data_IF_583093874662
#
_entry.id   IF_583093874662
#
_cell.length_a   1.000
_cell.length_b   1.000
_cell.length_c   1.000
_cell.angle_alpha   90.00
_cell.angle_beta   90.00
_cell.angle_gamma   90.00
#
_symmetry.space_group_name_H-M   'P 1'
#
loop_
_entity.id
_entity.type
_entity.pdbx_description
1 polymer ?
#
# COMPACT_ATOMS: atom_id res chain seq x y z
N UNK A 1 4.78 -0.55 23.73
CA UNK A 1 4.77 -1.93 23.47
C UNK A 1 5.92 -2.21 23.28
N UNK A 2 6.43 -1.69 22.02
CA UNK A 2 7.87 -2.22 21.51
C UNK A 2 9.10 -2.07 22.23
N UNK A 3 8.83 -1.31 23.62
CA UNK A 3 9.76 -1.07 24.74
C UNK A 3 9.44 -2.51 25.42
N UNK A 4 8.40 -3.17 25.81
CA UNK A 4 8.29 -4.03 26.89
C UNK A 4 8.82 -5.55 25.67
N UNK A 5 8.79 -5.37 24.66
CA UNK A 5 9.36 -6.19 23.52
C UNK A 5 10.90 -6.53 23.21
N UNK A 6 11.78 -5.21 23.68
CA UNK A 6 12.73 -5.08 23.71
C UNK A 6 13.42 -5.51 24.90
N UNK A 7 12.31 -5.32 26.50
CA UNK A 7 13.11 -5.73 27.48
C UNK A 7 12.76 -7.70 28.08
N UNK A 8 11.98 -7.94 27.51
CA UNK A 8 11.91 -8.95 27.32
C UNK A 8 13.47 -10.25 26.92
N UNK A 9 14.30 -10.83 27.92
CA UNK A 9 14.71 -11.17 27.47
C UNK A 9 14.81 -12.65 26.91
N UNK A 10 14.02 -13.24 26.58
CA UNK A 10 13.79 -14.56 26.55
C UNK A 10 13.33 -15.18 24.98
N UNK A 11 14.26 -15.48 24.38
CA UNK A 11 14.22 -15.82 22.79
C UNK A 11 13.26 -16.64 22.36
N UNK A 12 13.32 -17.72 23.17
CA UNK A 12 11.70 -18.00 22.49
C UNK A 12 9.94 -17.10 22.72
N UNK A 13 10.12 -16.17 22.74
CA UNK A 13 9.21 -15.74 22.85
C UNK A 13 9.04 -14.10 21.90
N UNK A 14 10.21 -14.20 21.55
CA UNK A 14 10.15 -13.36 20.23
C UNK A 14 10.26 -14.24 18.33
N UNK A 15 9.84 -13.19 17.38
CA UNK A 15 10.07 -13.77 16.18
C UNK A 15 11.32 -14.11 15.89
N UNK A 16 11.95 -14.76 15.19
CA UNK A 16 13.51 -14.64 14.85
C UNK A 16 13.87 -13.20 13.77
N UNK A 17 14.98 -12.80 13.56
CA UNK A 17 15.41 -11.64 12.77
C UNK A 17 14.93 -12.02 11.73
N UNK A 18 14.02 -11.18 10.65
CA UNK A 18 13.86 -11.43 9.65
C UNK A 18 14.98 -10.45 8.60
N UNK A 19 15.36 -11.43 7.59
CA UNK A 19 16.61 -10.75 6.50
C UNK A 19 15.57 -10.27 5.30
N UNK A 20 15.47 -9.06 4.71
CA UNK A 20 14.68 -8.36 3.82
C UNK A 20 15.82 -9.13 2.48
N UNK A 21 15.04 -9.28 1.47
CA UNK A 21 15.47 -9.36 0.25
C UNK A 21 16.15 -8.31 -0.48
N UNK A 22 17.49 -8.01 -0.62
CA UNK A 22 18.18 -7.04 -1.53
C UNK A 22 17.79 -7.35 -2.74
N UNK A 23 17.61 -5.78 -3.17
CA UNK A 23 17.57 -5.69 -4.88
C UNK A 23 18.75 -5.06 -5.14
N UNK A 24 19.76 -5.87 -5.95
CA UNK A 24 21.05 -5.55 -6.46
C UNK A 24 21.23 -4.42 -7.50
N UNK A 25 19.81 -4.57 -8.60
CA UNK A 25 20.33 -3.32 -8.99
C UNK A 25 20.15 -2.12 -8.51
N UNK A 26 19.25 -1.57 -7.61
CA UNK A 26 18.85 -0.56 -6.92
C UNK A 26 19.78 -0.10 -6.04
N UNK A 27 20.76 -1.47 -5.86
CA UNK A 27 21.48 -0.69 -4.66
C UNK A 27 23.16 -0.13 -5.38
N UNK A 28 23.17 0.05 -6.71
CA UNK A 28 24.24 0.75 -7.54
C UNK A 28 24.17 1.82 -7.68
N UNK A 29 25.34 2.60 -7.87
CA UNK A 29 25.42 4.09 -8.87
C UNK A 29 24.20 3.99 -9.65
N UNK A 30 24.21 3.09 -10.82
CA UNK A 30 23.04 3.60 -11.67
C UNK A 30 21.54 3.07 -11.20
N UNK A 31 20.86 3.40 -10.12
CA UNK A 31 19.93 2.82 -9.66
C UNK A 31 18.59 3.75 -10.79
N UNK A 32 19.28 5.04 -11.20
CA UNK A 32 18.47 5.90 -12.35
C UNK A 32 18.41 5.25 -13.73
N UNK A 33 19.59 4.64 -14.15
CA UNK A 33 19.34 4.21 -15.16
C UNK A 33 19.14 2.90 -14.91
N UNK A 34 18.34 2.07 -13.81
CA UNK A 34 17.66 0.86 -13.56
C UNK A 34 16.32 0.85 -13.36
N UNK A 35 15.95 2.65 -13.17
CA UNK A 35 14.37 2.57 -13.17
C UNK A 35 13.75 3.32 -14.20
N UNK A 36 14.84 4.15 -15.16
CA UNK A 36 14.37 4.38 -16.43
C UNK A 36 14.29 3.31 -17.78
N UNK A 37 15.06 1.89 -16.94
CA UNK A 37 14.61 0.87 -18.05
C UNK A 37 13.18 -0.02 -17.57
N UNK A 38 12.76 0.25 -16.51
CA UNK A 38 11.55 0.05 -15.93
C UNK A 38 11.34 0.11 -14.63
N UNK A 39 9.81 -0.08 -14.29
CA UNK A 39 9.01 -0.21 -13.17
C UNK A 39 9.74 -0.81 -11.84
N UNK A 40 10.15 -0.16 -10.59
CA UNK A 40 10.26 -1.38 -9.26
C UNK A 40 9.27 -1.65 -8.93
N UNK A 41 8.71 -2.67 -8.06
CA UNK A 41 7.94 -2.64 -6.98
C UNK A 41 8.67 -3.18 -5.57
N UNK A 42 8.53 -2.58 -5.09
CA UNK A 42 9.06 -3.36 -3.33
C UNK A 42 8.25 -3.66 -2.45
N UNK A 43 8.35 -4.73 -1.52
CA UNK A 43 7.50 -4.42 -0.80
C UNK A 43 7.72 -5.33 0.89
N UNK A 44 8.29 -3.89 1.76
CA UNK A 44 8.43 -4.00 3.08
C UNK A 44 7.90 -4.70 3.80
N UNK A 45 8.03 -5.63 5.30
CA UNK A 45 9.75 -5.59 5.39
C UNK A 45 10.53 -7.01 4.42
N UNK A 46 10.09 -7.29 3.27
CA UNK A 46 10.28 -8.41 2.91
C UNK A 46 11.24 -8.25 2.02
N UNK A 47 10.76 -6.86 1.04
CA UNK A 47 12.40 -6.30 0.44
C UNK A 47 12.94 -5.43 1.03
N UNK A 48 14.28 -5.22 1.05
CA UNK A 48 14.99 -3.98 2.22
C UNK A 48 14.69 -2.64 1.60
N UNK A 49 14.78 -1.80 2.35
CA UNK A 49 14.30 -0.43 1.96
C UNK A 49 15.51 0.03 1.20
N UNK A 50 16.68 -0.23 1.69
CA UNK A 50 18.31 0.47 1.14
C UNK A 50 17.77 1.13 0.02
N UNK A 51 17.38 0.62 -1.12
CA UNK A 51 16.85 0.80 -2.47
C UNK A 51 16.42 2.61 -2.14
N UNK A 52 15.18 2.68 -1.26
CA UNK A 52 14.67 3.88 -1.49
C UNK A 52 15.39 5.07 -1.04
N UNK A 53 16.74 4.84 0.77
CA UNK A 53 17.75 5.39 0.97
C UNK A 53 18.67 5.24 -0.49
N UNK A 54 18.93 4.17 -0.90
CA UNK A 54 20.22 4.64 -1.90
C UNK A 54 19.66 5.46 -3.08
N UNK A 55 18.39 6.00 -3.42
CA UNK A 55 17.64 6.73 -4.51
C UNK A 55 18.08 8.10 -3.79
N UNK A 56 17.55 8.21 -2.74
CA UNK A 56 18.09 9.38 -2.40
C UNK A 56 19.53 9.93 -1.69
N UNK A 57 20.47 9.11 -1.54
CA UNK A 57 21.68 9.41 -1.64
C UNK A 57 22.50 9.67 -3.10
N UNK A 58 21.93 8.75 -4.24
CA UNK A 58 22.64 8.80 -5.24
C UNK A 58 22.24 10.32 -5.94
N UNK A 59 20.33 10.90 -5.57
CA UNK A 59 19.95 12.23 -5.93
C UNK A 59 20.59 13.27 -5.21
N UNK A 60 21.39 13.04 -4.20
CA UNK A 60 22.12 14.33 -3.47
C UNK A 60 23.46 14.20 -4.33
N UNK A 61 24.09 13.33 -4.78
CA UNK A 61 25.48 13.41 -5.19
C UNK A 61 25.44 13.65 -6.84
N UNK A 62 24.48 12.85 -7.56
CA UNK A 62 24.14 12.87 -8.91
C UNK A 62 24.22 14.79 -9.44
N UNK A 63 25.40 14.92 -9.71
CA UNK A 63 25.36 16.77 -10.59
C UNK A 63 24.21 16.97 -12.04
N UNK A 64 23.20 15.86 -12.10
CA UNK A 64 22.58 16.13 -13.44
C UNK A 64 20.97 16.42 -12.33
N UNK A 65 21.12 15.96 -10.80
CA UNK A 65 19.64 16.48 -10.13
C UNK A 65 19.98 17.44 -10.22
N UNK A 66 18.91 18.05 -10.56
CA UNK A 66 18.29 19.61 -10.27
C UNK A 66 17.19 19.96 -9.41
N UNK A 67 16.61 19.10 -9.47
CA UNK A 67 15.02 19.40 -8.54
C UNK A 67 14.81 17.84 -7.41
N UNK A 68 14.48 18.07 -6.06
CA UNK A 68 14.19 16.79 -5.41
C UNK A 68 12.77 17.71 -4.40
N UNK A 69 12.05 16.95 -4.53
CA UNK A 69 10.56 17.07 -4.11
C UNK A 69 10.34 16.16 -2.97
N UNK A 70 9.75 15.62 -2.09
CA UNK A 70 9.43 14.95 -0.90
C UNK A 70 8.36 15.35 0.09
N UNK A 71 7.27 14.48 0.63
CA UNK A 71 6.56 14.35 1.54
C UNK A 71 6.67 13.73 2.28
N UNK A 72 7.18 14.24 3.87
CA UNK A 72 7.88 13.44 5.38
C UNK A 72 6.80 13.56 6.46
N UNK A 73 6.11 12.05 6.85
CA UNK A 73 5.67 12.66 7.60
C UNK A 73 5.77 12.18 8.86
N UNK A 74 6.24 11.20 9.08
CA UNK A 74 7.30 10.29 10.58
C UNK A 74 8.95 10.03 9.56
N UNK A 75 10.06 10.62 10.52
CA UNK A 75 11.22 10.16 10.11
C UNK A 75 11.78 9.82 11.39
N UNK A 76 12.78 8.54 10.96
CA UNK A 76 13.95 8.14 12.21
C UNK A 76 14.68 9.29 12.43
N UNK A 77 15.11 9.40 13.87
CA UNK A 77 16.05 10.33 14.77
C UNK A 77 16.85 10.36 14.04
N UNK A 78 17.76 9.13 12.67
CA UNK A 78 18.78 9.55 12.65
C UNK A 78 18.45 9.00 11.26
N UNK A 79 17.97 10.02 10.27
CA UNK A 79 17.49 9.57 9.30
C UNK A 79 18.10 9.62 7.73
N UNK A 80 18.42 8.75 6.98
CA UNK A 80 19.74 9.05 6.41
C UNK A 80 18.88 9.64 4.77
N UNK A 81 17.68 9.70 4.85
CA UNK A 81 16.71 10.54 4.05
C UNK A 81 17.02 11.66 4.05
N UNK A 82 16.56 12.42 5.96
CA UNK A 82 16.78 13.33 5.58
C UNK A 82 18.17 14.05 6.00
N UNK A 83 18.94 13.02 5.64
CA UNK A 83 20.67 13.68 5.46
C UNK A 83 20.88 13.75 4.34
N UNK A 84 20.13 12.95 3.29
CA UNK A 84 20.32 13.01 1.85
C UNK A 84 19.88 14.38 1.68
N UNK A 85 18.58 14.95 1.72
CA UNK A 85 18.14 16.23 1.28
C UNK A 85 18.99 17.08 1.84
N UNK A 86 19.68 17.45 3.12
CA UNK A 86 20.31 18.26 3.58
C UNK A 86 21.84 18.76 2.46
N UNK A 87 21.98 17.17 2.06
CA UNK A 87 23.27 17.47 1.41
C UNK A 87 23.16 18.39 -0.25
N UNK A 88 21.75 17.30 -0.64
CA UNK A 88 21.73 17.72 -1.85
C UNK A 88 21.47 19.62 -1.88
N UNK A 89 20.43 19.91 -1.15
CA UNK A 89 20.39 21.43 -0.65
C UNK A 89 22.05 22.02 -0.56
N UNK A 90 23.07 21.96 -0.07
CA UNK A 90 24.00 22.01 0.58
C UNK A 90 25.01 22.00 -0.83
N UNK A 91 24.49 21.21 -1.80
CA UNK A 91 25.18 21.02 -3.18
C UNK A 91 24.53 21.52 -4.35
N UNK A 92 23.77 22.79 -3.92
CA UNK A 92 22.77 23.84 -4.40
C UNK A 92 21.91 23.05 -5.31
N UNK A 93 20.72 21.80 -5.03
CA UNK A 93 19.98 21.55 -5.60
C UNK A 93 18.53 22.43 -4.87
N UNK A 94 17.49 22.41 -5.87
CA UNK A 94 16.00 22.61 -5.47
C UNK A 94 15.48 21.89 -4.46
N UNK A 95 15.41 21.90 -3.18
CA UNK A 95 15.16 20.74 -2.66
C UNK A 95 13.71 21.37 -1.81
N UNK A 96 12.39 20.89 -2.63
CA UNK A 96 11.48 21.16 -1.39
C UNK A 96 11.14 19.63 -0.51
N UNK A 97 10.80 19.78 0.84
CA UNK A 97 10.08 19.47 1.63
C UNK A 97 9.13 19.21 2.55
N UNK A 98 8.19 18.58 2.28
CA UNK A 98 6.96 18.92 2.96
C UNK A 98 6.49 18.29 4.02
N UNK A 99 6.79 18.74 5.27
CA UNK A 99 6.90 18.21 7.02
C UNK A 99 5.13 18.75 7.67
N UNK A 100 4.76 17.23 7.74
CA UNK A 100 3.75 17.29 8.88
C UNK A 100 4.02 17.96 10.28
N UNK A 101 4.04 18.55 10.14
CA UNK A 101 4.10 19.56 12.22
C UNK A 101 3.47 18.35 13.20
N UNK A 102 2.15 18.38 12.78
CA UNK A 102 1.54 17.24 13.79
C UNK A 102 1.73 16.28 13.69
N UNK A 103 2.62 15.23 13.19
CA UNK A 103 2.35 13.85 12.81
C UNK A 103 2.48 13.77 14.64
N UNK A 104 1.50 12.81 15.27
CA UNK A 104 1.53 12.44 16.68
C UNK A 104 2.66 11.53 17.20
N UNK A 105 3.22 12.40 18.33
CA UNK A 105 4.23 11.51 19.46
C UNK A 105 5.49 12.39 18.53
N UNK A 106 5.87 12.68 17.36
CA UNK A 106 6.95 12.85 16.43
C UNK A 106 7.07 14.10 16.26
N UNK A 107 6.24 15.47 16.86
CA UNK A 107 6.20 16.73 16.56
C UNK A 107 7.36 16.98 17.13
N UNK A 108 8.14 17.26 17.75
CA UNK A 108 9.54 17.40 18.61
C UNK A 108 10.60 17.37 17.22
N UNK A 109 10.50 16.15 16.95
CA UNK A 109 11.61 15.52 16.25
C UNK A 109 11.43 15.90 14.43
N UNK A 110 10.22 16.09 14.29
CA UNK A 110 9.53 16.68 12.70
C UNK A 110 10.44 18.42 12.95
N UNK A 111 9.98 18.86 14.02
CA UNK A 111 10.44 20.21 14.06
C UNK A 111 11.57 20.61 13.65
N UNK A 112 12.26 19.23 14.61
CA UNK A 112 13.91 19.57 14.89
C UNK A 112 15.01 19.22 13.73
N UNK A 113 13.98 18.57 12.67
CA UNK A 113 14.28 17.84 11.51
C UNK A 113 14.09 19.07 10.34
N UNK A 114 13.26 19.75 10.51
CA UNK A 114 12.97 21.21 9.51
C UNK A 114 13.56 22.47 9.38
N UNK A 115 13.72 22.36 10.66
CA UNK A 115 15.01 23.54 11.07
C UNK A 115 16.52 23.17 10.97
N UNK A 116 16.89 21.80 10.86
CA UNK A 116 17.78 21.40 10.28
C UNK A 116 17.90 21.33 8.71
N UNK A 117 16.97 20.91 8.15
CA UNK A 117 16.81 21.19 6.00
C UNK A 117 16.38 22.55 6.26
N UNK A 118 15.87 23.60 6.94
CA UNK A 118 15.88 24.76 6.53
C UNK A 118 17.43 25.67 6.52
N UNK A 119 18.18 25.12 7.66
CA UNK A 119 19.47 25.69 7.61
C UNK A 119 20.71 25.32 6.71
N UNK A 120 20.36 24.04 6.01
CA UNK A 120 20.69 23.58 4.39
C UNK A 120 20.19 23.74 3.26
N UNK A 121 19.57 24.76 3.47
CA UNK A 121 19.09 25.24 2.15
C UNK A 121 17.89 24.72 1.53
N UNK A 122 17.04 23.96 2.55
CA UNK A 122 15.64 23.39 1.68
C UNK A 122 14.53 23.73 1.85
N UNK A 123 13.85 24.56 1.00
CA UNK A 123 12.47 25.01 1.11
C UNK A 123 11.54 23.81 2.21
N UNK A 124 11.32 24.16 3.29
CA UNK A 124 10.68 23.54 3.92
C UNK A 124 9.28 23.96 4.10
N UNK A 125 8.16 23.48 4.23
CA UNK A 125 6.72 23.55 4.17
C UNK A 125 6.17 22.70 5.11
N UNK A 126 5.18 23.81 6.25
CA UNK A 126 4.79 23.04 7.13
C UNK A 126 3.16 22.65 7.17
N UNK A 127 3.04 21.31 6.50
CA UNK A 127 1.32 20.88 6.06
C UNK A 127 0.94 22.30 5.45
N UNK A 128 -0.41 21.74 5.14
CA UNK A 128 -1.78 22.79 4.66
C UNK A 128 -2.28 23.01 6.14
N UNK A 129 -3.52 24.29 6.16
CA UNK A 129 -4.28 25.00 6.45
C UNK A 129 -5.01 23.97 6.75
N UNK A 130 -5.16 23.82 8.24
CA UNK A 130 -6.56 22.60 8.36
C UNK A 130 -6.48 20.74 7.71
N UNK A 131 -5.29 20.60 6.70
CA UNK A 131 -5.23 19.16 5.82
C UNK A 131 -3.63 18.66 7.03
N UNK A 132 -3.44 17.56 7.10
CA UNK A 132 -2.93 17.12 6.86
C UNK A 132 -2.18 16.19 6.09
N UNK A 133 -1.13 16.11 5.69
CA UNK A 133 -0.30 15.87 5.08
C UNK A 133 0.36 14.03 4.95
N UNK A 134 -0.56 12.98 4.24
CA UNK A 134 -0.03 11.81 4.64
C UNK A 134 0.44 11.14 3.39
N UNK A 135 0.58 12.00 2.35
CA UNK A 135 0.93 10.81 1.05
C UNK A 135 2.31 10.79 1.12
N UNK A 136 2.71 9.63 0.60
CA UNK A 136 4.34 9.20 0.36
C UNK A 136 4.39 9.55 -0.87
N UNK A 137 5.46 10.39 -1.06
CA UNK A 137 5.97 10.60 -2.91
C UNK A 137 7.24 11.32 -2.38
N UNK A 138 8.08 10.98 -3.30
CA UNK A 138 9.40 11.74 -3.43
C UNK A 138 9.32 11.83 -5.17
N UNK A 139 9.88 13.03 -5.92
CA UNK A 139 9.57 13.52 -7.32
C UNK A 139 11.51 14.07 -7.79
N UNK A 140 12.08 13.39 -8.23
CA UNK A 140 13.95 13.76 -8.27
C UNK A 140 13.45 14.06 -10.08
N UNK A 141 14.10 15.21 -10.65
CA UNK A 141 14.27 15.59 -11.54
C UNK A 141 15.59 15.89 -12.04
N UNK A 142 16.33 15.02 -13.34
CA UNK A 142 17.13 15.01 -13.27
C UNK A 142 17.39 15.58 -14.96
N UNK A 143 18.87 16.48 -15.24
CA UNK A 143 18.95 16.61 -16.78
C UNK A 143 19.61 15.95 -17.22
N UNK A 144 19.43 15.49 -18.42
CA UNK A 144 19.97 14.32 -18.97
C UNK A 144 20.53 14.88 -20.29
N UNK A 145 21.81 13.85 -21.12
CA UNK A 145 21.46 14.87 -23.01
C UNK A 145 20.35 14.73 -23.62
N UNK A 146 19.75 13.72 -23.27
CA UNK A 146 18.33 13.42 -23.84
C UNK A 146 17.07 14.49 -23.36
N UNK A 147 17.32 14.87 -22.71
CA UNK A 147 16.44 16.19 -21.71
C UNK A 147 16.18 15.87 -20.47
N UNK A 148 15.22 16.69 -20.02
CA UNK A 148 14.80 16.16 -18.51
C UNK A 148 13.78 14.88 -18.28
N UNK A 149 14.66 14.10 -17.46
CA UNK A 149 13.83 12.81 -16.63
C UNK A 149 13.89 12.87 -15.42
N UNK A 150 12.58 12.43 -14.96
CA UNK A 150 11.89 12.32 -13.77
C UNK A 150 12.37 10.92 -13.28
N UNK A 151 12.33 10.94 -11.92
CA UNK A 151 11.92 9.32 -11.00
C UNK A 151 11.39 9.68 -10.00
N UNK A 152 10.28 9.04 -9.70
CA UNK A 152 9.44 8.87 -8.60
C UNK A 152 9.84 7.62 -7.49
N UNK A 153 9.53 7.95 -6.40
CA UNK A 153 9.20 7.21 -5.23
C UNK A 153 7.63 6.93 -4.57
N UNK A 154 6.64 6.26 -5.18
CA UNK A 154 5.41 5.97 -4.55
C UNK A 154 5.43 5.07 -3.41
N UNK A 155 4.58 5.12 -2.51
CA UNK A 155 4.89 4.58 -1.45
C UNK A 155 3.09 4.52 -0.25
N UNK A 156 2.85 3.55 -0.04
CA UNK A 156 1.89 3.18 1.43
C UNK A 156 2.41 3.81 1.95
N UNK A 157 3.87 3.71 2.59
CA UNK A 157 4.50 3.43 3.82
C UNK A 157 5.00 4.75 4.14
N UNK A 158 5.28 5.19 5.56
CA UNK A 158 6.03 6.43 5.74
C UNK A 158 7.46 5.88 5.40
N UNK A 159 8.28 7.23 5.00
CA UNK A 159 10.01 7.21 5.14
C UNK A 159 10.74 6.83 6.09
N UNK A 160 10.24 5.75 7.02
CA UNK A 160 11.37 5.62 8.26
C UNK A 160 11.95 4.23 8.22
N UNK A 161 12.87 4.11 8.15
CA UNK A 161 13.54 2.47 8.06
C UNK A 161 13.75 1.90 9.11
N UNK A 162 13.06 2.23 10.10
CA UNK A 162 12.52 1.38 11.58
C UNK A 162 11.06 1.19 10.95
N UNK A 163 10.46 1.19 10.95
CA UNK A 163 9.16 1.17 10.90
C UNK A 163 8.83 0.08 9.45
N UNK A 164 10.04 0.29 8.39
CA UNK A 164 9.55 -0.64 7.01
C UNK A 164 9.76 -1.57 7.68
N UNK A 165 10.72 -2.30 8.41
CA UNK A 165 11.34 -3.45 9.11
C UNK A 165 10.14 -4.16 9.93
N UNK A 166 9.10 -3.63 10.04
CA UNK A 166 8.11 -3.93 10.95
C UNK A 166 6.91 -3.88 10.62
N UNK A 167 6.27 -3.14 9.45
CA UNK A 167 5.30 -2.35 8.84
C UNK A 167 5.53 -3.23 7.17
N UNK A 168 4.08 -3.75 6.60
CA UNK A 168 4.33 -4.20 5.04
C UNK A 168 3.14 -2.92 4.19
N UNK A 169 4.31 -2.58 3.55
CA UNK A 169 4.04 -1.44 2.69
C UNK A 169 4.42 -1.79 1.20
N UNK A 170 3.92 -1.49 0.15
CA UNK A 170 4.01 -1.40 -1.05
C UNK A 170 5.22 -0.06 -1.74
N UNK A 171 6.19 -0.09 -2.01
CA UNK A 171 7.01 1.08 -2.40
C UNK A 171 7.32 1.06 -3.95
N UNK A 172 6.78 1.76 -5.04
CA UNK A 172 6.51 1.96 -6.67
C UNK A 172 7.81 3.13 -6.99
N UNK A 173 9.09 2.11 -7.60
CA UNK A 173 10.39 3.38 -8.48
C UNK A 173 9.63 3.13 -9.56
N UNK A 174 9.57 4.45 -10.43
CA UNK A 174 8.79 4.49 -11.71
C UNK A 174 9.95 5.65 -12.36
N UNK A 175 9.37 5.68 -13.72
CA UNK A 175 10.15 6.94 -14.81
C UNK A 175 8.75 7.47 -15.66
N UNK A 176 7.88 6.96 -15.13
CA UNK A 176 6.52 6.95 -16.12
C UNK A 176 6.34 8.86 -15.91
N UNK A 177 6.10 9.14 -17.58
CA UNK A 177 6.10 10.56 -17.46
C UNK A 177 4.92 10.91 -17.17
N UNK A 178 3.93 10.05 -17.10
CA UNK A 178 2.40 10.83 -16.75
C UNK A 178 2.34 10.67 -15.59
N UNK A 179 2.83 9.61 -14.73
CA UNK A 179 2.90 9.87 -13.19
C UNK A 179 4.09 10.78 -12.94
N UNK A 180 5.01 11.22 -13.46
CA UNK A 180 6.00 12.20 -13.08
C UNK A 180 5.01 13.67 -13.26
N UNK A 181 3.91 14.24 -14.47
CA UNK A 181 3.65 14.90 -14.72
C UNK A 181 2.79 15.09 -13.50
N UNK A 182 2.17 14.23 -13.61
CA UNK A 182 0.82 14.43 -12.28
C UNK A 182 1.41 14.48 -10.44
N UNK A 183 2.37 14.23 -10.39
CA UNK A 183 3.50 14.16 -9.04
C UNK A 183 3.99 15.88 -9.09
N UNK A 184 4.32 16.70 -10.66
CA UNK A 184 4.66 17.83 -10.58
C UNK A 184 3.78 18.87 -10.04
N UNK A 185 2.32 18.24 -11.23
CA UNK A 185 1.38 18.80 -10.58
C UNK A 185 0.65 18.86 -9.00
N UNK A 186 0.99 17.84 -8.17
CA UNK A 186 0.81 17.55 -7.19
C UNK A 186 1.53 18.31 -6.08
N UNK A 187 2.42 18.50 -6.55
CA UNK A 187 3.60 19.59 -5.45
C UNK A 187 3.54 20.77 -5.71
N UNK A 188 2.59 20.90 -7.17
CA UNK A 188 2.80 22.55 -7.43
C UNK A 188 1.26 23.19 -6.59
N UNK A 189 0.31 22.07 -6.30
CA UNK A 189 -0.80 22.39 -5.47
C UNK A 189 -0.48 22.76 -4.17
N UNK A 190 0.07 21.51 -3.36
CA UNK A 190 1.23 21.84 -2.11
C UNK A 190 1.80 22.74 -1.99
N UNK A 191 2.66 23.66 -3.25
CA UNK A 191 3.29 24.69 -2.62
C UNK A 191 2.33 26.02 -2.85
N UNK A 192 1.20 26.46 -2.48
CA UNK A 192 0.00 27.41 -3.00
C UNK A 192 -0.20 27.66 -4.27
N UNK A 193 -0.37 26.51 -5.33
CA UNK A 193 -0.77 26.55 -6.73
C UNK A 193 -2.51 26.10 -6.43
N UNK A 194 -2.83 26.60 -7.90
CA UNK A 194 -4.37 25.81 -7.92
C UNK A 194 -4.35 24.09 -8.05
N UNK A 195 -5.42 23.72 -7.38
CA UNK A 195 -5.73 22.69 -7.94
C UNK A 195 -5.13 21.40 -8.79
N UNK A 196 -4.48 20.65 -8.18
CA UNK A 196 -3.88 19.77 -9.39
C UNK A 196 -4.72 18.74 -10.33
N UNK A 197 -4.60 19.21 -11.80
CA UNK A 197 -5.04 18.79 -12.84
C UNK A 197 -4.62 17.43 -13.00
N UNK A 198 -4.71 16.13 -12.17
CA UNK A 198 -3.94 14.91 -12.32
C UNK A 198 -4.53 14.09 -13.37
N UNK A 199 -3.84 13.56 -14.15
CA UNK A 199 -4.79 12.37 -14.99
C UNK A 199 -4.62 10.73 -14.67
N UNK A 200 -3.75 10.37 -13.97
CA UNK A 200 -3.81 8.97 -13.11
C UNK A 200 -3.44 8.64 -11.62
N UNK A 201 -2.86 9.60 -11.44
CA UNK A 201 -2.72 9.66 -9.98
C UNK A 201 -4.25 10.48 -9.12
N UNK A 202 -4.55 10.26 -8.10
CA UNK A 202 -6.19 11.20 -7.59
C UNK A 202 -5.38 11.38 -5.98
N UNK A 203 -5.62 12.64 -5.95
CA UNK A 203 -5.58 13.22 -4.37
C UNK A 203 -6.88 13.06 -3.82
N UNK A 204 -6.59 13.13 -2.38
CA UNK A 204 -7.74 13.92 -1.11
C UNK A 204 -6.96 15.18 -0.83
N UNK A 205 -7.94 16.23 -0.64
CA UNK A 205 -9.55 15.78 0.11
C UNK A 205 -10.08 15.51 -1.27
N UNK A 206 -9.99 15.98 -2.35
CA UNK A 206 -10.80 16.99 -3.27
C UNK A 206 -11.48 15.48 -4.25
N UNK A 207 -10.46 14.88 -4.74
CA UNK A 207 -10.91 13.54 -6.25
C UNK A 207 -10.94 12.03 -5.49
N UNK A 208 -10.41 11.69 -4.34
CA UNK A 208 -10.14 10.23 -4.25
C UNK A 208 -11.81 9.35 -3.80
N UNK A 209 -12.47 10.05 -2.87
CA UNK A 209 -13.28 9.49 -2.18
C UNK A 209 -14.37 9.37 -3.81
N UNK A 210 -14.22 10.49 -4.56
CA UNK A 210 -15.30 10.59 -6.09
C UNK A 210 -14.94 9.38 -6.61
N UNK A 211 -13.24 9.10 -7.22
CA UNK A 211 -12.95 8.07 -7.99
C UNK A 211 -13.19 6.56 -7.17
N UNK A 212 -12.95 6.63 -5.74
CA UNK A 212 -13.43 5.29 -5.59
C UNK A 212 -14.63 5.16 -5.49
N UNK A 213 -15.28 5.45 -5.00
CA UNK A 213 -17.40 5.49 -5.08
C UNK A 213 -17.27 4.64 -7.31
N UNK A 214 -17.01 6.06 -8.29
CA UNK A 214 -16.56 5.93 -9.75
C UNK A 214 -16.29 4.37 -9.91
N UNK A 215 -15.24 4.23 -9.61
CA UNK A 215 -14.62 2.22 -9.74
C UNK A 215 -15.23 1.10 -9.10
N UNK A 216 -16.05 1.49 -7.77
CA UNK A 216 -17.23 0.31 -6.98
C UNK A 216 -18.18 0.53 -8.20
N UNK A 217 -18.81 1.98 -8.23
CA UNK A 217 -20.12 1.84 -9.49
C UNK A 217 -19.61 0.99 -10.66
N UNK A 218 -18.72 1.24 -11.32
CA UNK A 218 -18.34 0.63 -12.44
C UNK A 218 -18.06 -1.19 -12.28
N UNK A 219 -17.81 -1.61 -11.37
CA UNK A 219 -18.02 -2.92 -11.03
C UNK A 219 -19.40 -3.50 -11.15
N UNK A 220 -20.32 -2.30 -10.19
CA UNK A 220 -21.49 -3.04 -10.27
C UNK A 220 -22.47 -2.43 -11.79
N UNK A 221 -21.63 -2.12 -12.12
CA UNK A 221 -22.49 -1.77 -13.71
C UNK A 221 -21.75 -3.03 -14.73
N UNK A 222 -20.43 -3.67 -14.56
CA UNK A 222 -20.13 -4.96 -15.18
C UNK A 222 -20.90 -6.07 -14.72
N UNK A 223 -20.98 -5.95 -13.04
CA UNK A 223 -22.08 -7.18 -12.83
C UNK A 223 -23.52 -6.94 -13.54
N UNK A 224 -24.04 -5.80 -13.48
CA UNK A 224 -25.48 -5.76 -13.91
C UNK A 224 -25.21 -6.34 -15.75
N UNK A 225 -24.40 -6.00 -16.31
CA UNK A 225 -24.04 -6.82 -17.71
C UNK A 225 -23.60 -8.07 -18.00
N UNK A 226 -23.44 -8.42 -16.90
CA UNK A 226 -23.04 -9.87 -16.92
C UNK A 226 -21.75 -10.15 -17.55
N UNK A 227 -20.80 -9.05 -17.34
CA UNK A 227 -19.59 -8.98 -17.50
C UNK A 227 -18.32 -9.06 -16.28
N UNK A 228 -17.41 -9.83 -16.25
CA UNK A 228 -16.05 -10.10 -15.45
C UNK A 228 -16.08 -8.82 -14.30
N UNK A 229 -16.82 -8.75 -12.90
CA UNK A 229 -16.71 -8.03 -11.82
C UNK A 229 -15.91 -8.42 -10.63
N UNK A 230 -15.15 -7.32 -9.77
CA UNK A 230 -14.75 -8.16 -8.76
C UNK A 230 -13.77 -6.87 -8.00
N UNK A 231 -14.00 -6.72 -6.38
CA UNK A 231 -13.23 -6.03 -5.57
C UNK A 231 -12.63 -6.85 -4.50
N UNK A 232 -10.95 -6.46 -4.59
CA UNK A 232 -10.34 -7.46 -3.61
C UNK A 232 -9.38 -5.70 -3.03
N UNK A 233 -9.84 -5.76 -1.46
CA UNK A 233 -9.07 -4.37 -1.57
C UNK A 233 -8.47 -4.75 0.23
N UNK A 234 -7.41 -3.73 0.23
CA UNK A 234 -6.43 -4.23 1.19
C UNK A 234 -6.50 -2.45 2.05
N UNK A 235 -6.96 -2.99 3.46
CA UNK A 235 -6.37 -1.22 4.30
C UNK A 235 -6.30 -1.64 5.88
N UNK A 236 -6.47 -0.47 6.40
CA UNK A 236 -6.10 -0.62 8.13
C UNK A 236 -7.45 -0.46 8.48
N UNK A 237 -8.58 0.87 8.35
CA UNK A 237 -9.81 0.59 8.36
C UNK A 237 -10.10 1.01 6.78
N UNK A 238 -12.06 0.50 7.70
CA UNK A 238 -12.76 1.01 6.98
C UNK A 238 -14.06 1.36 7.57
N UNK A 239 -14.51 2.57 7.67
CA UNK A 239 -15.43 3.31 8.39
C UNK A 239 -16.20 4.87 7.18
N UNK A 240 -16.03 4.43 5.66
CA UNK A 240 -17.01 5.82 5.39
C UNK A 240 -17.85 5.28 4.17
N UNK A 241 -18.85 6.14 5.41
CA UNK A 241 -20.67 5.53 5.29
C UNK A 241 -21.19 5.51 3.65
N UNK A 242 -20.15 7.04 2.76
CA UNK A 242 -20.50 6.64 1.00
C UNK A 242 -19.99 5.54 0.56
N UNK A 243 -18.44 4.90 1.00
CA UNK A 243 -18.04 3.95 0.14
C UNK A 243 -18.58 2.93 0.56
N UNK A 244 -18.80 2.41 1.79
CA UNK A 244 -19.86 1.50 1.90
C UNK A 244 -20.94 0.78 2.00
N UNK A 245 -21.87 1.97 1.56
CA UNK A 245 -23.28 2.08 0.99
C UNK A 245 -22.73 1.44 -0.25
N UNK A 246 -22.09 2.36 -1.41
CA UNK A 246 -21.88 1.93 -3.03
C UNK A 246 -21.26 0.40 -2.72
N UNK A 247 -20.37 -0.27 -1.75
CA UNK A 247 -19.97 -1.84 -1.64
C UNK A 247 -21.08 -2.72 -1.54
N UNK A 248 -22.15 -1.85 -1.06
CA UNK A 248 -23.56 -2.57 -0.66
C UNK A 248 -24.06 -3.01 -1.88
N UNK A 249 -24.38 -1.60 -2.44
CA UNK A 249 -25.08 -1.53 -3.63
C UNK A 249 -24.45 -2.88 -4.41
N UNK A 250 -22.74 -2.39 -4.60
CA UNK A 250 -21.94 -3.50 -5.71
C UNK A 250 -22.37 -4.85 -5.36
N UNK A 251 -22.48 -5.10 -4.06
CA UNK A 251 -22.93 -6.78 -3.67
C UNK A 251 -24.29 -7.13 -4.14
N UNK A 252 -25.55 -6.58 -4.05
CA UNK A 252 -26.49 -6.29 -4.38
C UNK A 252 -26.87 -7.36 -5.79
N UNK A 253 -25.84 -6.15 -6.59
CA UNK A 253 -25.78 -6.44 -7.89
C UNK A 253 -25.05 -7.70 -8.28
N UNK A 254 -24.63 -8.49 -7.50
CA UNK A 254 -23.39 -9.92 -7.96
C UNK A 254 -22.11 -9.74 -7.76
N UNK A 255 -21.51 -8.71 -7.35
CA UNK A 255 -20.33 -8.14 -7.37
C UNK A 255 -19.54 -8.91 -6.45
N UNK A 256 -18.38 -9.85 -6.72
CA UNK A 256 -17.73 -10.38 -5.75
C UNK A 256 -16.43 -9.40 -5.37
N UNK A 257 -17.32 -9.17 -3.41
CA UNK A 257 -16.04 -7.95 -2.84
C UNK A 257 -15.49 -8.61 -1.40
N UNK A 258 -13.87 -8.63 -1.49
CA UNK A 258 -13.10 -9.58 -0.54
C UNK A 258 -12.54 -8.04 0.24
N UNK A 259 -12.39 -8.12 0.96
CA UNK A 259 -11.56 -6.79 2.21
C UNK A 259 -10.77 -7.56 3.10
N UNK A 260 -9.97 -6.77 3.12
CA UNK A 260 -8.36 -7.46 4.12
C UNK A 260 -8.31 -6.15 5.22
N UNK A 261 -9.28 -5.83 6.22
CA UNK A 261 -8.83 -5.26 6.58
C UNK A 261 -8.64 -5.02 8.63
N UNK A 262 -7.85 -4.61 8.66
CA UNK A 262 -6.66 -5.37 9.97
C UNK A 262 -7.51 -4.60 11.32
N UNK A 263 -7.75 -3.79 11.15
CA UNK A 263 -8.51 -2.48 12.06
C UNK A 263 -10.09 -2.70 12.56
N UNK A 264 -10.13 -0.94 12.37
CA UNK A 264 -11.67 -1.01 12.23
C UNK A 264 -12.58 -0.86 11.00
N UNK A 265 -13.26 -1.77 10.92
CA UNK A 265 -14.39 -1.91 10.11
C UNK A 265 -15.94 -2.05 10.00
N UNK A 266 -16.65 -0.90 9.58
CA UNK A 266 -18.13 -0.86 10.22
C UNK A 266 -18.48 -1.34 9.23
N UNK A 267 -18.30 -2.22 8.29
CA UNK A 267 -19.41 -2.72 7.18
C UNK A 267 -19.35 -4.23 7.37
N UNK A 268 -20.67 -4.17 7.72
CA UNK A 268 -21.07 -6.34 8.02
C UNK A 268 -21.22 -7.07 6.92
N UNK A 269 -19.99 -7.99 7.02
CA UNK A 269 -20.06 -8.48 5.72
C UNK A 269 -21.61 -10.01 5.83
N UNK A 270 -22.12 -10.45 4.67
CA UNK A 270 -22.28 -11.55 4.63
C UNK A 270 -24.22 -11.58 5.25
N UNK A 271 -24.63 -10.66 5.29
CA UNK A 271 -25.89 -10.00 5.82
C UNK A 271 -26.84 -10.53 4.46
N UNK A 272 -27.95 -11.16 4.72
CA UNK A 272 -28.64 -12.11 3.66
C UNK A 272 -29.70 -10.89 2.76
N UNK A 273 -29.61 -10.59 1.50
CA UNK A 273 -30.23 -9.26 0.94
C UNK A 273 -29.56 -8.12 0.92
N UNK A 274 -28.43 -7.96 1.81
CA UNK A 274 -28.18 -6.66 1.93
C UNK A 274 -26.42 -7.10 1.31
N UNK A 275 -25.24 -7.78 2.33
CA UNK A 275 -23.80 -8.14 1.95
C UNK A 275 -23.45 -8.92 1.45
N UNK A 276 -24.68 -10.26 1.00
CA UNK A 276 -24.18 -11.57 0.66
C UNK A 276 -22.85 -11.79 0.11
N UNK A 277 -22.68 -10.85 -0.90
CA UNK A 277 -21.20 -11.05 -1.88
C UNK A 277 -20.16 -10.24 -1.29
N UNK A 278 -19.65 -9.87 0.06
CA UNK A 278 -18.87 -9.48 0.83
C UNK A 278 -18.50 -10.09 1.99
N UNK A 279 -16.87 -10.31 1.38
CA UNK A 279 -16.46 -10.91 2.77
C UNK A 279 -15.11 -10.08 3.31
N UNK A 280 -15.07 -10.26 4.66
CA UNK A 280 -13.99 -9.24 5.22
C UNK A 280 -13.21 -10.56 6.16
N UNK A 281 -12.23 -10.37 6.04
CA UNK A 281 -10.90 -10.68 6.48
C UNK A 281 -9.79 -9.61 7.52
N UNK A 282 -9.22 -10.46 8.35
CA UNK A 282 -8.10 -9.89 9.05
C UNK A 282 -7.00 -10.37 9.51
N UNK A 283 -5.77 -10.16 9.24
CA UNK A 283 -4.51 -10.70 9.23
C UNK A 283 -3.77 -10.17 10.55
N UNK A 284 -3.37 -10.75 11.68
CA UNK A 284 -2.74 -10.37 13.02
C UNK A 284 -1.90 -11.42 13.14
N UNK A 285 -0.29 -10.30 12.75
CA UNK A 285 0.56 -11.79 12.56
C UNK A 285 2.09 -11.16 12.84
N UNK A 286 3.18 -11.28 12.75
CA UNK A 286 4.24 -11.06 12.97
C UNK A 286 4.70 -9.60 12.60
N UNK A 287 4.12 -8.98 11.40
CA UNK A 287 4.38 -7.86 10.69
C UNK A 287 3.01 -7.48 10.69
N UNK A 288 3.06 -5.50 10.88
CA UNK A 288 1.81 -5.11 10.71
C UNK A 288 1.31 -4.36 9.40
N UNK A 289 -0.05 -5.32 9.08
CA UNK A 289 -0.22 -5.36 7.87
C UNK A 289 -1.07 -3.91 7.66
N UNK A 290 0.23 -3.04 7.15
CA UNK A 290 -0.47 -1.51 6.60
C UNK A 290 -0.52 -0.85 5.28
N UNK A 291 -0.35 -2.09 4.30
CA UNK A 291 -0.41 -1.62 3.00
C UNK A 291 -1.99 -1.36 2.38
N UNK A 292 -2.05 -0.26 1.58
CA UNK A 292 -3.05 -0.09 0.98
C UNK A 292 -3.23 -0.38 -0.69
N UNK A 293 -3.98 -1.63 -1.28
CA UNK A 293 -3.95 -1.96 -2.36
C UNK A 293 -5.58 -2.44 -2.68
N UNK A 294 -5.77 -1.52 -3.90
CA UNK A 294 -7.10 -1.76 -4.48
C UNK A 294 -6.91 -2.24 -6.06
N UNK A 295 -7.93 -3.50 -6.02
CA UNK A 295 -8.01 -4.70 -7.32
C UNK A 295 -9.13 -4.09 -7.84
N UNK A 296 -9.27 -3.93 -8.82
CA UNK A 296 -10.55 -3.84 -9.66
C UNK A 296 -10.54 -5.07 -10.76
N UNK A 297 -11.70 -5.31 -11.23
CA UNK A 297 -11.73 -6.61 -12.49
C UNK A 297 -11.72 -5.46 -13.70
N UNK A 298 -13.00 -4.56 -13.94
CA UNK A 298 -13.23 -3.69 -14.55
C UNK A 298 -13.29 -4.84 -15.66
N UNK A 299 -14.80 -5.44 -16.03
CA UNK A 299 -14.73 -6.11 -17.08
C UNK A 299 -13.24 -7.37 -18.09
N UNK A 300 -13.13 -7.61 -16.97
CA UNK A 300 -11.72 -7.95 -17.50
C UNK A 300 -10.23 -7.90 -17.80
N UNK A 301 -9.96 -5.98 -17.72
CA UNK A 301 -9.57 -5.53 -17.94
C UNK A 301 -8.64 -5.01 -16.32
N UNK A 302 -8.39 -5.53 -15.28
CA UNK A 302 -7.83 -5.79 -14.24
C UNK A 302 -7.13 -4.30 -14.07
N UNK A 303 -7.56 -3.71 -12.53
CA UNK A 303 -6.89 -1.99 -12.81
C UNK A 303 -6.28 -2.50 -11.48
N UNK A 304 -5.13 -2.18 -10.66
CA UNK A 304 -4.44 -2.20 -9.70
C UNK A 304 -4.14 -0.46 -8.78
N UNK A 305 -4.34 -0.08 -7.42
CA UNK A 305 -3.94 0.65 -7.45
C UNK A 305 -3.40 0.49 -5.71
N UNK A 306 -2.42 1.32 -5.72
CA UNK A 306 -2.03 1.73 -4.04
C UNK A 306 -2.44 2.72 -3.93
N UNK A 307 -2.28 3.05 -2.37
CA UNK A 307 -2.57 4.50 -1.92
C UNK A 307 -1.78 4.36 -0.57
N UNK A 308 -2.05 5.75 -0.07
CA UNK A 308 -1.48 6.00 1.76
C UNK A 308 -3.00 6.41 2.24
N UNK A 309 -3.71 6.22 1.77
CA UNK A 309 -5.29 6.35 1.97
C UNK A 309 -6.28 5.21 3.05
N UNK A 310 -6.40 5.09 3.77
CA UNK A 310 -7.54 4.20 4.68
C UNK A 310 -8.92 5.01 3.93
N UNK A 311 -10.47 3.54 4.01
CA UNK A 311 -11.44 4.00 3.92
C UNK A 311 -12.13 4.80 4.81
N UNK A 312 -11.68 5.94 5.46
CA UNK A 312 -12.57 6.12 6.67
C UNK A 312 -12.18 7.95 6.64
N UNK A 313 -13.49 8.62 6.76
CA UNK A 313 -13.60 10.16 6.38
C UNK A 313 -12.15 11.22 6.56
N UNK A 314 -11.37 10.88 8.06
CA UNK A 314 -10.35 11.55 8.18
C UNK A 314 -9.14 11.66 6.71
N UNK A 315 -9.00 10.31 5.94
CA UNK A 315 -8.53 9.87 5.37
C UNK A 315 -8.84 11.00 4.08
N UNK A 316 -9.61 10.83 3.63
CA UNK A 316 -11.08 11.04 1.87
C UNK A 316 -11.06 12.46 2.52
N UNK A 317 -11.08 13.20 3.19
CA UNK A 317 -11.98 14.60 3.17
C UNK A 317 -10.66 15.67 4.39
N UNK A 318 -9.63 15.03 5.07
CA UNK A 318 -9.09 15.94 6.05
C UNK A 318 -7.90 15.47 6.04
N UNK A 319 -7.06 15.32 4.88
CA UNK A 319 -5.96 14.78 4.80
C UNK A 319 -5.74 15.01 3.19
N UNK A 320 -4.24 15.25 2.86
CA UNK A 320 -3.88 14.91 1.66
C UNK A 320 -3.18 13.47 1.43
N UNK A 321 -3.48 13.08 1.27
CA UNK A 321 -3.82 11.58 0.26
C UNK A 321 -3.51 10.99 -1.03
N UNK A 322 -2.66 9.95 -1.22
CA UNK A 322 -2.69 9.61 -2.58
C UNK A 322 -2.69 8.36 -3.27
N UNK A 323 -3.56 8.28 -4.27
CA UNK A 323 -3.72 7.00 -4.95
C UNK A 323 -3.11 6.96 -6.18
N UNK A 324 -2.34 6.05 -6.76
CA UNK A 324 -1.58 6.08 -7.91
C UNK A 324 -1.64 4.40 -8.89
N UNK A 325 -1.67 3.97 -9.84
CA UNK A 325 -1.83 2.90 -10.80
C UNK A 325 -0.55 2.11 -10.66
N UNK A 326 -0.85 0.82 -10.69
CA UNK A 326 0.28 0.04 -10.80
C UNK A 326 0.22 -0.57 -12.55
N UNK A 327 1.07 0.15 -13.23
CA UNK A 327 0.78 0.36 -14.91
C UNK A 327 0.96 -1.11 -15.50
N UNK A 328 2.71 -1.21 -14.90
CA UNK A 328 3.08 -2.47 -15.31
C UNK A 328 2.32 -4.13 -14.99
N UNK A 329 2.41 -4.75 -16.30
CA UNK A 329 1.41 -5.91 -15.78
C UNK A 329 1.64 -6.80 -14.83
N UNK A 330 3.24 -7.03 -14.89
CA UNK A 330 3.62 -7.80 -14.01
C UNK A 330 4.15 -7.55 -12.58
N UNK A 331 4.15 -6.31 -12.29
CA UNK A 331 3.94 -5.76 -10.90
C UNK A 331 2.87 -5.22 -10.56
N UNK A 332 1.39 -5.31 -11.55
CA UNK A 332 0.13 -5.45 -10.77
C UNK A 332 -0.27 -6.73 -10.50
N UNK A 333 0.15 -7.77 -11.08
CA UNK A 333 0.03 -9.24 -11.18
C UNK A 333 0.92 -9.51 -9.55
N UNK A 334 1.87 -9.04 -9.35
CA UNK A 334 2.65 -9.21 -7.79
C UNK A 334 2.19 -8.78 -6.80
N UNK A 335 1.14 -7.77 -6.98
CA UNK A 335 0.27 -6.83 -5.97
C UNK A 335 -0.59 -8.04 -5.96
N UNK A 336 -1.61 -8.64 -7.07
CA UNK A 336 -2.89 -9.28 -7.12
C UNK A 336 -2.27 -10.74 -6.00
N UNK A 337 -0.81 -11.22 -6.37
CA UNK A 337 -0.22 -12.12 -5.67
C UNK A 337 -0.77 -12.17 -4.13
N UNK A 338 0.30 -11.45 -3.88
CA UNK A 338 0.41 -11.11 -2.54
C UNK A 338 -1.06 -11.18 -1.95
N UNK A 339 -1.85 -9.86 -2.59
CA UNK A 339 -3.22 -10.05 -1.83
C UNK A 339 -4.02 -11.30 -2.23
N UNK A 340 -3.64 -12.24 -3.05
CA UNK A 340 -4.52 -13.60 -2.89
C UNK A 340 -3.89 -14.66 -2.10
N UNK A 341 -2.64 -14.34 -1.85
CA UNK A 341 -1.73 -15.74 -0.67
C UNK A 341 -2.17 -14.25 0.81
N UNK A 342 -2.37 -13.37 0.78
CA UNK A 342 -3.24 -12.88 2.47
C UNK A 342 -4.37 -13.12 2.56
N UNK A 343 -5.44 -13.62 1.40
CA UNK A 343 -6.72 -14.10 1.52
C UNK A 343 -6.42 -15.47 1.88
N UNK A 344 -5.45 -16.28 1.34
CA UNK A 344 -5.66 -17.78 1.61
C UNK A 344 -4.77 -18.02 2.73
N UNK A 345 -4.43 -17.04 3.53
CA UNK A 345 -4.13 -17.35 4.85
C UNK A 345 -5.47 -18.36 6.29
N UNK A 346 -4.80 -19.49 6.53
CA UNK A 346 -5.64 -19.93 7.11
C UNK A 346 -4.59 -20.17 8.75
N UNK A 347 -3.55 -19.42 8.72
CA UNK A 347 -3.31 -19.44 10.61
C UNK A 347 -3.45 -18.26 11.19
N UNK A 348 -3.09 -17.30 10.62
CA UNK A 348 -3.12 -15.68 11.25
C UNK A 348 -4.32 -15.10 10.77
N UNK A 349 -5.04 -15.09 9.80
CA UNK A 349 -6.51 -14.85 8.91
C UNK A 349 -7.75 -14.96 10.13
N UNK A 350 -8.24 -14.21 10.65
CA UNK A 350 -9.17 -13.57 11.14
C UNK A 350 -10.64 -13.74 10.38
N UNK A 351 -11.90 -14.34 10.33
CA UNK A 351 -12.65 -13.92 9.34
C UNK A 351 -13.68 -13.26 9.86
N UNK A 352 -14.56 -12.21 9.93
CA UNK A 352 -15.76 -11.89 10.04
C UNK A 352 -17.01 -12.03 9.89
N UNK A 353 -18.06 -12.62 10.26
CA UNK A 353 -19.80 -13.41 10.22
C UNK A 353 -20.34 -11.80 10.18
N UNK A 354 -21.42 -12.53 9.80
CA UNK A 354 -22.48 -11.58 10.01
C UNK A 354 -23.26 -11.21 10.90
N UNK A 355 -22.72 -11.62 12.12
CA UNK A 355 -23.25 -10.74 13.82
C UNK A 355 -22.17 -10.16 13.70
N UNK A 356 -20.79 -9.90 12.60
CA UNK A 356 -19.66 -8.81 13.18
C UNK A 356 -18.56 -9.33 14.14
N UNK A 357 -18.87 -10.67 14.65
CA UNK A 357 -17.60 -11.33 15.19
C UNK A 357 -16.20 -11.80 14.32
N UNK A 358 -15.58 -12.19 14.80
CA UNK A 358 -14.28 -12.26 14.26
C UNK A 358 -14.07 -13.45 14.66
N UNK A 359 -13.72 -14.82 14.04
CA UNK A 359 -13.37 -16.20 14.65
C UNK A 359 -11.87 -16.33 13.62
N UNK A 360 -11.20 -17.19 14.13
CA UNK A 360 -9.78 -17.72 13.66
C UNK A 360 -10.28 -18.69 12.49
N UNK A 361 -9.82 -18.41 11.55
CA UNK A 361 -10.24 -19.70 10.30
C UNK A 361 -9.10 -20.91 11.01
N UNK A 362 -9.89 -21.64 10.73
CA UNK A 362 -9.39 -23.54 11.66
C UNK A 362 -8.21 -23.38 11.40
N UNK A 363 -7.25 -23.86 12.71
CA UNK A 363 -6.11 -24.34 12.25
C UNK A 363 -6.17 -25.65 11.58
N UNK A 364 -5.70 -25.61 10.54
CA UNK A 364 -5.35 -27.55 10.19
C UNK A 364 -4.26 -27.11 9.91
N UNK A 365 -3.54 -28.52 10.11
CA UNK A 365 -2.36 -28.53 10.17
C UNK A 365 -1.36 -28.83 8.92
N UNK A 366 -0.78 -27.84 8.57
CA UNK A 366 0.11 -27.52 7.26
C UNK A 366 -0.99 -26.24 6.50
N UNK A 367 -1.32 -25.70 7.12
CA UNK A 367 -2.15 -24.28 6.81
C UNK A 367 -1.16 -23.32 6.31
N UNK A 368 -1.47 -22.19 5.35
CA UNK A 368 -1.22 -21.72 4.86
C UNK A 368 -0.94 -19.96 6.19
N UNK A 369 0.23 -19.32 6.21
CA UNK A 369 0.63 -18.14 6.64
C UNK A 369 1.30 -17.59 5.56
N UNK A 370 0.68 -16.51 5.79
CA UNK A 370 0.67 -15.20 4.15
C UNK A 370 2.46 -14.77 4.48
N UNK A 371 2.48 -14.48 6.08
CA UNK A 371 3.76 -13.55 6.51
C UNK A 371 5.10 -14.81 6.29
N UNK A 372 4.68 -15.74 6.45
CA UNK A 372 6.17 -16.56 6.36
C UNK A 372 6.76 -16.67 5.47
N UNK A 373 5.30 -17.29 4.24
CA UNK A 373 5.82 -17.54 2.85
C UNK A 373 6.22 -16.44 1.89
N UNK A 374 5.82 -15.29 2.82
CA UNK A 374 6.55 -13.89 2.06
C UNK A 374 8.02 -14.13 2.70
N UNK A 375 7.85 -14.43 3.77
CA UNK A 375 9.82 -14.24 4.29
C UNK A 375 10.54 -15.37 3.57
N UNK A 376 10.04 -16.44 2.98
CA UNK A 376 10.77 -17.57 2.72
C UNK A 376 11.28 -17.25 1.08
N UNK A 377 10.21 -16.94 0.45
CA UNK A 377 10.25 -16.77 -1.24
C UNK A 377 9.48 -15.69 -1.54
N UNK A 378 9.89 -14.71 -1.13
CA UNK A 378 9.18 -13.54 -2.09
C UNK A 378 9.06 -13.45 -3.42
N UNK A 379 10.36 -13.75 -4.17
CA UNK A 379 10.36 -13.52 -5.55
C UNK A 379 9.11 -14.93 -6.69
N UNK A 380 9.11 -15.76 -5.31
CA UNK A 380 8.14 -16.82 -5.90
C UNK A 380 6.59 -16.40 -5.79
N UNK A 381 6.50 -15.48 -4.83
CA UNK A 381 5.19 -15.26 -4.59
C UNK A 381 5.30 -14.05 -5.58
N UNK A 382 5.43 -13.37 -5.72
CA UNK A 382 5.55 -12.06 -6.74
C UNK A 382 5.35 -12.61 -8.21
N UNK A 383 6.27 -13.73 -8.71
CA UNK A 383 5.96 -14.80 -9.93
C UNK A 383 4.75 -15.53 -9.65
N UNK A 384 3.56 -15.79 -9.19
CA UNK A 384 2.57 -16.46 -8.38
C UNK A 384 2.52 -17.87 -8.29
N UNK A 385 4.18 -17.70 -7.61
CA UNK A 385 4.10 -19.45 -7.82
C UNK A 385 4.19 -19.83 -6.29
N UNK A 386 3.36 -19.47 -5.49
CA UNK A 386 2.92 -20.06 -4.09
C UNK A 386 1.63 -20.67 -3.72
N UNK A 387 2.20 -21.09 -2.81
CA UNK A 387 0.51 -22.01 -2.35
C UNK A 387 -0.68 -20.81 -2.27
N UNK A 388 -1.69 -20.47 -2.71
CA UNK A 388 -2.79 -19.99 -2.33
C UNK A 388 -2.45 -18.89 -3.67
N UNK A 389 -1.77 -18.75 -4.42
CA UNK A 389 -1.75 -17.55 -5.95
C UNK A 389 -2.18 -18.56 -6.72
N UNK A 390 -2.47 -19.81 -6.97
CA UNK A 390 -3.14 -19.86 -7.93
C UNK A 390 -4.37 -20.73 -8.02
N UNK A 391 -5.03 -20.37 -7.10
CA UNK A 391 -6.52 -20.28 -6.82
C UNK A 391 -7.04 -19.28 -7.69
N UNK A 392 -8.22 -19.50 -8.56
CA UNK A 392 -9.18 -18.43 -9.16
C UNK A 392 -10.49 -18.86 -8.17
N UNK A 393 -10.40 -19.86 -7.65
CA UNK A 393 -11.83 -20.70 -6.71
C UNK A 393 -11.42 -20.24 -5.24
N UNK A 394 -12.58 -19.62 -4.28
CA UNK A 394 -12.59 -19.73 -2.80
C UNK A 394 -12.04 -20.99 -2.79
N UNK A 395 -10.88 -20.70 -1.61
CA UNK A 395 -10.98 -22.03 -0.88
C UNK A 395 -12.10 -22.81 0.15
N UNK A 396 -12.84 -21.94 -0.20
CA UNK A 396 -14.30 -21.78 1.05
C UNK A 396 -15.51 -22.87 0.29
N UNK A 397 -15.61 -22.65 -1.26
CA UNK A 397 -16.51 -23.28 -2.07
C UNK A 397 -16.27 -25.07 -2.17
N UNK A 398 -14.51 -25.09 -1.74
CA UNK A 398 -15.10 -26.57 -1.83
C UNK A 398 -14.88 -27.05 -0.33
N UNK A 399 -16.00 -26.33 0.67
CA UNK A 399 -16.21 -26.83 2.58
C UNK A 399 -18.01 -26.81 2.76
N UNK A 400 -18.35 -26.54 1.59
CA UNK A 400 -19.75 -26.26 2.13
C UNK A 400 -20.54 -27.26 1.14
N UNK A 401 -20.32 -28.35 0.43
CA UNK A 401 -21.31 -29.63 0.38
C UNK A 401 -20.71 -30.54 1.33
N UNK A 402 -21.47 -30.60 2.25
CA UNK A 402 -21.89 -31.51 3.32
C UNK A 402 -22.83 -33.12 3.03
N UNK A 403 -23.39 -32.73 1.81
CA UNK A 403 -25.23 -33.60 0.99
C UNK A 403 -24.78 -34.51 0.21
N UNK A 404 -23.15 -34.88 -0.18
CA UNK A 404 -22.54 -36.05 -0.91
C UNK A 404 -22.21 -36.88 -0.51
N UNK A 405 -23.46 -37.30 1.31
CA UNK A 405 -23.02 -38.64 1.41
C UNK A 405 -24.57 -39.40 1.44
N UNK A 406 -24.29 -40.04 0.04
CA UNK A 406 -25.31 -40.96 -0.87
C UNK A 406 -25.80 -41.61 0.72
N UNK A 407 -27.52 -42.42 0.40
CA UNK A 407 -27.73 -42.70 2.21
C UNK A 407 -27.25 -43.98 2.20
N UNK A 408 -26.62 -44.59 3.58
CA UNK A 408 -26.37 -46.02 3.75
C UNK A 408 -27.36 -46.93 3.64
N UNK A 409 -27.43 -48.00 2.82
CA UNK A 409 -27.83 -49.20 2.64
C UNK A 409 -28.13 -49.73 3.87
N UNK A 410 -29.55 -50.08 4.07
CA UNK A 410 -30.04 -51.06 5.32
C UNK A 410 -29.82 -52.30 5.11
N UNK A 411 -29.23 -52.68 6.08
CA UNK A 411 -29.48 -54.47 6.08
C UNK A 411 -30.47 -55.22 5.97
N UNK A 412 -30.18 -55.82 4.63
CA UNK A 412 -31.33 -56.72 4.69
C UNK A 412 -31.78 -58.17 5.55
N UNK A 413 -32.82 -58.61 5.69
CA UNK A 413 -32.86 -59.75 6.59
C UNK A 413 -32.16 -60.38 6.63
#
# INVERSE_FOLDING_TARGET
MMTLYGQVKRAELKFSAARPVDTPELMGPDIFEAVDRRDWLLYHPYHSFAPVVNLMQRAAEDPSVSVIKQTLYRVSGNSPIVAALARAAEAGKQVTVLFEAHARFDEENNLYWGERLSRAGCRVLYGLPGLKVHSKITYIRRQTAQGARCTLHLGTGNYHDGTARLYTDFGLLTADETLARDAEAFFGALEGGTEAAMQSMVSAPNQLSTELRRLIARERAHAEAMRPAGILAKMNSLSDEPLMRELVEASQAGVQVRLLVRGICCLIPGVLGVSDNIQVRSIVGRHLEHARAFVFENGGNREVYLASADWMPRNLYKRVELMFPVRQGELAAAVVNVLQLQWADTQKCRRRDASGAYTLAALKTGGVNAQEILLQDIAAVFAGRCPGCATEGDPDERLENPDERGPAGSPGP
#
